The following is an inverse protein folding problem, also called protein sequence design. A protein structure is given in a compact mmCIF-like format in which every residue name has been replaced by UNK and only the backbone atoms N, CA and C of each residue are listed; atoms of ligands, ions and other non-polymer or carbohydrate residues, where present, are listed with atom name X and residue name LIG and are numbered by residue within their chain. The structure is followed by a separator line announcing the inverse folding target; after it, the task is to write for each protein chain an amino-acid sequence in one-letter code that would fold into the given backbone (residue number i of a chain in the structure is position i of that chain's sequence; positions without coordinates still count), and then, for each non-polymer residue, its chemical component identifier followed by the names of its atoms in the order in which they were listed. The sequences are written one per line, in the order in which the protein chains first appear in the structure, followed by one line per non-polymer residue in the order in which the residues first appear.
data_IF_055504848541
#
_entry.id   IF_055504848541
#
_cell.length_a   1.000
_cell.length_b   1.000
_cell.length_c   1.000
_cell.angle_alpha   90.00
_cell.angle_beta   90.00
_cell.angle_gamma   90.00
#
_symmetry.space_group_name_H-M   'P 1'
#
loop_
_entity.id
_entity.type
_entity.pdbx_description
1 polymer ?
#
# COMPACT_ATOMS: atom_id res chain seq x y z
N UNK A 1 -10.43 24.68 -12.62
CA UNK A 1 -10.87 26.13 -12.40
C UNK A 1 -11.72 26.94 -13.17
N UNK A 2 -11.66 27.19 -13.51
CA UNK A 2 -12.68 28.01 -14.89
C UNK A 2 -13.97 27.80 -14.92
N UNK A 3 -14.26 26.48 -15.03
CA UNK A 3 -15.59 25.38 -14.85
C UNK A 3 -16.61 26.15 -13.39
N UNK A 4 -15.27 25.99 -12.36
CA UNK A 4 -15.74 26.22 -11.14
C UNK A 4 -16.23 27.02 -10.50
N UNK A 5 -15.31 28.43 -10.93
CA UNK A 5 -15.57 29.49 -10.46
C UNK A 5 -16.81 29.96 -11.21
N UNK A 6 -17.06 29.61 -12.23
CA UNK A 6 -18.62 30.15 -13.00
C UNK A 6 -19.64 29.71 -12.34
N UNK A 7 -19.67 28.70 -11.60
CA UNK A 7 -21.07 27.59 -11.01
C UNK A 7 -21.24 27.65 -9.41
N UNK A 8 -20.05 28.34 -8.88
CA UNK A 8 -19.94 27.99 -7.20
C UNK A 8 -19.86 29.81 -6.60
N UNK A 9 -19.74 31.06 -7.72
CA UNK A 9 -20.11 32.50 -7.31
C UNK A 9 -18.30 32.51 -6.62
N UNK A 10 -17.49 32.92 -7.34
CA UNK A 10 -16.28 33.09 -6.80
C UNK A 10 -15.02 32.63 -7.67
N UNK A 11 -13.67 33.53 -6.85
CA UNK A 11 -12.59 33.08 -7.27
C UNK A 11 -11.92 31.89 -6.49
N UNK A 12 -11.73 30.68 -7.11
CA UNK A 12 -11.32 29.84 -6.21
C UNK A 12 -9.66 29.88 -5.99
N UNK A 13 -9.17 30.17 -4.97
CA UNK A 13 -8.21 30.08 -4.93
C UNK A 13 -7.38 28.84 -4.15
N UNK A 14 -7.31 27.62 -5.32
CA UNK A 14 -6.41 26.74 -4.93
C UNK A 14 -4.78 26.81 -5.03
N UNK A 15 -4.38 26.92 -3.87
CA UNK A 15 -2.48 26.82 -3.83
C UNK A 15 -2.48 25.07 -3.80
N UNK A 16 -2.20 25.04 -5.41
CA UNK A 16 -1.62 23.96 -5.67
C UNK A 16 -0.27 23.79 -4.76
N UNK A 17 -0.23 22.80 -4.14
CA UNK A 17 0.91 22.49 -3.37
C UNK A 17 1.75 21.48 -4.41
N UNK A 18 2.67 22.11 -5.14
CA UNK A 18 3.69 21.30 -6.14
C UNK A 18 4.69 20.71 -5.01
N UNK A 19 4.51 19.68 -4.40
CA UNK A 19 5.45 18.60 -3.58
C UNK A 19 6.67 18.49 -4.72
N UNK A 20 7.65 19.03 -4.08
CA UNK A 20 9.34 19.00 -4.54
C UNK A 20 9.86 17.40 -4.49
N UNK A 21 8.81 16.81 -3.63
CA UNK A 21 9.12 15.22 -3.29
C UNK A 21 8.94 14.82 -4.89
N UNK A 22 9.97 14.18 -5.24
CA UNK A 22 9.90 12.92 -6.58
C UNK A 22 8.72 12.00 -5.75
N UNK A 23 7.64 11.57 -6.58
CA UNK A 23 6.97 10.40 -5.98
C UNK A 23 7.36 9.27 -6.11
N UNK A 24 8.07 9.00 -4.64
CA UNK A 24 9.33 8.01 -4.65
C UNK A 24 8.45 6.63 -3.94
N UNK A 25 8.30 6.01 -5.15
CA UNK A 25 7.50 4.66 -5.13
C UNK A 25 8.13 3.69 -3.77
N UNK A 26 7.52 3.09 -3.29
CA UNK A 26 7.65 1.83 -2.65
C UNK A 26 8.88 1.18 -3.14
N UNK A 27 10.23 1.38 -2.48
CA UNK A 27 11.57 0.26 -3.34
C UNK A 27 12.04 -0.56 -2.45
N UNK A 28 13.06 -1.29 -2.73
CA UNK A 28 13.45 -2.36 -2.17
C UNK A 28 15.02 -2.11 -1.11
N UNK A 29 15.09 -0.96 -1.44
CA UNK A 29 16.47 -0.52 -0.63
C UNK A 29 15.75 -0.22 0.46
N UNK A 30 15.08 -0.23 1.43
CA UNK A 30 14.37 0.16 2.86
C UNK A 30 13.06 -0.72 2.41
N UNK A 31 12.63 -1.73 1.78
CA UNK A 31 11.46 -2.84 1.99
C UNK A 31 11.68 -3.80 1.67
N UNK A 32 12.93 -4.36 0.95
CA UNK A 32 13.11 -5.29 0.75
C UNK A 32 13.19 -6.55 1.31
N UNK A 33 14.16 -5.88 2.71
CA UNK A 33 14.04 -7.21 3.59
C UNK A 33 12.83 -7.38 4.29
N UNK A 34 11.98 -6.83 4.76
CA UNK A 34 10.16 -6.47 5.34
C UNK A 34 9.71 -7.38 4.08
N UNK A 35 9.27 -7.38 2.89
CA UNK A 35 8.82 -7.81 1.76
C UNK A 35 9.65 -9.11 1.73
N UNK A 36 10.65 -9.80 1.98
CA UNK A 36 10.80 -11.05 1.85
C UNK A 36 10.63 -11.68 3.37
N UNK A 37 10.96 -10.65 4.71
CA UNK A 37 10.18 -11.47 5.61
C UNK A 37 8.20 -11.45 5.52
N UNK A 38 7.88 -11.04 5.08
CA UNK A 38 6.20 -11.34 5.01
C UNK A 38 6.31 -12.18 4.01
N UNK A 39 6.71 -12.32 2.88
CA UNK A 39 6.73 -13.66 1.93
C UNK A 39 7.15 -15.11 2.32
N UNK A 40 7.78 -15.06 3.52
CA UNK A 40 8.26 -15.96 4.33
C UNK A 40 7.10 -16.59 4.94
N UNK A 41 6.44 -15.43 6.01
CA UNK A 41 5.55 -15.84 6.85
C UNK A 41 4.00 -16.20 6.33
N UNK A 42 3.75 -16.01 4.96
CA UNK A 42 3.06 -16.52 3.88
C UNK A 42 3.06 -17.98 3.45
N UNK A 43 4.48 -18.11 3.35
CA UNK A 43 4.79 -19.57 2.30
C UNK A 43 5.01 -20.66 3.60
N UNK A 44 5.35 -19.89 4.69
CA UNK A 44 4.86 -20.89 6.29
C UNK A 44 3.44 -21.32 6.09
N UNK A 45 2.69 -20.45 5.99
CA UNK A 45 1.04 -20.77 5.86
C UNK A 45 0.62 -21.77 5.05
N UNK A 46 1.72 -21.83 4.27
CA UNK A 46 1.22 -23.10 2.92
C UNK A 46 0.43 -22.29 1.59
N UNK A 47 0.82 -20.86 1.21
CA UNK A 47 0.46 -20.18 0.86
C UNK A 47 1.30 -20.14 -0.17
N UNK A 48 1.31 -19.39 -1.84
CA UNK A 48 2.45 -18.53 -2.28
C UNK A 48 2.68 -17.59 -2.14
N UNK A 49 3.84 -16.84 -2.39
CA UNK A 49 3.54 -15.72 -2.47
C UNK A 49 5.01 -14.82 -3.24
N UNK A 50 4.60 -14.03 -3.89
CA UNK A 50 5.52 -13.30 -4.59
C UNK A 50 5.13 -11.58 -4.70
N UNK A 51 6.19 -10.93 -4.47
CA UNK A 51 6.40 -9.44 -4.64
C UNK A 51 6.45 -9.32 -5.96
N UNK A 52 5.42 -8.19 -6.04
CA UNK A 52 5.15 -7.11 -7.35
C UNK A 52 5.50 -5.80 -7.40
N UNK A 53 5.82 -5.02 -8.24
CA UNK A 53 5.70 -3.72 -8.33
C UNK A 53 4.60 -3.35 -9.04
N UNK A 54 3.27 -2.05 -8.96
CA UNK A 54 2.17 -1.98 -8.89
C UNK A 54 2.50 -0.31 -9.21
N UNK A 55 1.88 0.15 -10.44
CA UNK A 55 1.75 1.31 -11.22
C UNK A 55 0.36 2.45 -10.51
N UNK A 56 0.40 2.09 -8.48
CA UNK A 56 -0.79 3.07 -7.96
C UNK A 56 -0.19 3.65 -7.06
N UNK A 57 -0.94 4.49 -6.13
CA UNK A 57 -0.26 5.45 -5.35
C UNK A 57 -1.00 5.08 -3.87
N UNK A 58 -0.44 5.24 -2.84
CA UNK A 58 -0.67 4.25 -1.79
C UNK A 58 -0.32 5.47 -0.63
N UNK A 59 -0.48 5.70 0.62
CA UNK A 59 -0.05 6.04 1.62
C UNK A 59 1.41 5.23 2.06
N UNK A 60 1.53 4.63 2.01
CA UNK A 60 2.65 3.54 2.13
C UNK A 60 4.38 4.61 1.67
N UNK A 61 4.29 5.09 0.32
CA UNK A 61 5.26 5.74 0.11
C UNK A 61 5.67 7.33 0.97
N UNK A 62 4.71 7.99 1.61
CA UNK A 62 5.19 8.83 2.95
C UNK A 62 5.88 8.07 4.19
N UNK A 63 5.02 7.11 4.35
CA UNK A 63 5.77 6.53 5.91
C UNK A 63 7.01 5.63 5.04
N UNK A 64 7.26 5.20 4.11
CA UNK A 64 8.76 4.90 3.84
C UNK A 64 9.97 5.81 3.62
N UNK A 65 8.85 7.17 3.34
CA UNK A 65 9.67 8.96 3.23
C UNK A 65 10.25 9.07 4.42
N UNK A 66 9.48 9.10 5.66
CA UNK A 66 9.08 8.99 6.72
C UNK A 66 10.41 8.20 7.70
N UNK A 67 10.93 7.42 6.73
CA UNK A 67 12.05 6.34 7.48
C UNK A 67 11.12 4.89 7.90
N UNK A 68 10.16 4.77 8.09
CA UNK A 68 9.17 3.74 8.87
C UNK A 68 9.31 2.98 7.25
N UNK A 69 9.75 1.44 7.83
CA UNK A 69 9.82 0.13 7.10
C UNK A 69 8.10 -0.48 6.52
N UNK A 70 8.22 0.14 5.34
CA UNK A 70 6.36 0.20 4.79
C UNK A 70 6.22 -0.93 3.64
N UNK A 71 5.57 -2.45 3.99
CA UNK A 71 4.94 -2.98 2.60
C UNK A 71 3.21 -2.86 2.90
N UNK A 72 2.57 -2.90 1.46
CA UNK A 72 1.48 -3.42 1.28
C UNK A 72 1.18 -4.52 0.58
N UNK A 73 0.08 -4.60 1.43
CA UNK A 73 -0.35 -6.22 1.53
C UNK A 73 -1.88 -6.08 1.54
N UNK A 74 -2.70 -7.11 0.91
CA UNK A 74 -3.90 -6.74 0.95
C UNK A 74 -4.41 -8.04 -0.01
N UNK A 75 -6.27 -8.21 -0.12
CA UNK A 75 -6.88 -9.13 -0.55
C UNK A 75 -7.73 -8.14 -2.01
N UNK A 76 -7.67 -8.86 -2.49
CA UNK A 76 -8.91 -8.74 -3.78
C UNK A 76 -7.48 -8.33 -4.91
N UNK A 77 -8.25 -6.80 -6.02
CA UNK A 77 -6.95 -6.98 -7.33
C UNK A 77 -7.50 -5.60 -7.48
N UNK A 78 -6.28 -4.92 -7.57
CA UNK A 78 -6.52 -3.61 -8.27
C UNK A 78 -7.25 -3.57 -9.51
N UNK A 79 -7.00 -3.99 -10.34
CA UNK A 79 -7.71 -4.15 -11.27
C UNK A 79 -9.51 -3.79 -11.40
N UNK A 80 -9.83 -4.25 -10.20
CA UNK A 80 -11.61 -4.00 -10.31
C UNK A 80 -11.67 -3.40 -8.68
N UNK A 81 -11.14 -2.47 -8.27
CA UNK A 81 -10.54 -1.02 -7.30
C UNK A 81 -11.28 -0.13 -8.12
N UNK A 82 -12.16 0.60 -7.67
CA UNK A 82 -12.84 2.10 -8.03
C UNK A 82 -13.56 1.41 -9.54
N UNK A 83 -14.38 0.31 -9.98
CA UNK A 83 -15.27 -0.17 -11.04
C UNK A 83 -16.39 -0.26 -10.03
N UNK A 84 -17.36 0.18 -11.29
CA UNK A 84 -18.63 -0.23 -10.81
C UNK A 84 -19.14 -1.59 -10.07
N UNK A 85 -18.89 -2.42 -10.22
CA UNK A 85 -18.93 -3.29 -9.59
C UNK A 85 -18.02 -4.45 -8.78
N UNK A 86 -16.94 -3.27 -7.99
CA UNK A 86 -15.95 -3.82 -6.60
C UNK A 86 -16.37 -4.52 -5.66
N UNK A 87 -15.65 -5.52 -5.82
CA UNK A 87 -15.84 -6.98 -4.24
C UNK A 87 -14.49 -7.47 -3.82
N UNK A 88 -15.30 -7.99 -3.35
CA UNK A 88 -13.77 -8.57 -2.60
C UNK A 88 -14.16 -10.17 -2.07
N UNK A 89 -13.40 -11.42 -2.37
CA UNK A 89 -13.64 -12.48 -1.62
C UNK A 89 -13.79 -12.87 -0.49
N UNK A 90 -15.24 -13.16 0.15
CA UNK A 90 -14.72 -13.39 2.28
C UNK A 90 -13.44 -14.68 1.91
N UNK A 91 -13.62 -15.39 1.60
CA UNK A 91 -11.98 -16.48 1.69
C UNK A 91 -10.78 -15.74 1.82
N UNK A 92 -10.36 -14.77 0.66
CA UNK A 92 -9.57 -13.51 0.43
C UNK A 92 -9.47 -12.79 1.89
N UNK A 93 -10.19 -12.63 2.24
CA UNK A 93 -10.32 -11.71 3.33
C UNK A 93 -9.78 -12.47 4.49
N UNK A 94 -10.46 -13.34 4.98
CA UNK A 94 -10.10 -14.56 5.94
C UNK A 94 -8.65 -14.91 5.85
N UNK A 95 -8.04 -15.16 4.67
CA UNK A 95 -6.88 -15.39 4.28
C UNK A 95 -5.77 -14.24 4.42
N UNK A 96 -5.97 -13.18 3.94
CA UNK A 96 -5.77 -11.94 4.64
C UNK A 96 -5.30 -11.94 6.24
N UNK A 97 -6.40 -11.93 6.92
CA UNK A 97 -6.54 -12.18 8.17
C UNK A 97 -5.74 -12.86 8.83
N UNK A 98 -5.39 -14.24 8.11
CA UNK A 98 -4.72 -14.77 8.82
C UNK A 98 -3.23 -14.82 8.67
N UNK A 99 -2.42 -14.17 7.45
CA UNK A 99 -1.35 -13.67 7.40
C UNK A 99 -1.04 -12.53 8.22
N UNK A 100 -2.25 -10.99 8.55
CA UNK A 100 -1.70 -10.28 9.69
C UNK A 100 -1.58 -10.99 11.15
N UNK A 101 -2.42 -11.76 11.43
CA UNK A 101 -2.05 -12.53 13.06
C UNK A 101 -1.02 -13.62 12.86
N UNK A 102 -0.37 -13.73 11.84
CA UNK A 102 1.18 -14.91 11.69
C UNK A 102 2.21 -13.67 12.11
N UNK A 103 1.85 -12.66 11.27
CA UNK A 103 2.65 -11.30 11.24
C UNK A 103 2.95 -10.92 12.45
N UNK A 104 1.87 -10.61 13.17
CA UNK A 104 1.79 -10.03 14.27
C UNK A 104 2.39 -10.92 15.49
N UNK A 105 1.99 -12.63 15.21
CA UNK A 105 2.69 -13.07 16.19
C UNK A 105 3.99 -13.26 16.46
N UNK A 106 4.75 -13.31 15.09
CA UNK A 106 6.30 -13.38 14.58
C UNK A 106 6.95 -12.26 14.64
N UNK A 107 5.99 -10.88 14.70
CA UNK A 107 7.19 -9.76 15.00
C UNK A 107 8.28 -9.61 15.69
N UNK A 108 8.55 -10.24 16.64
CA UNK A 108 9.68 -10.62 17.05
C UNK A 108 10.66 -10.94 16.41
N UNK A 109 10.98 -11.40 15.59
CA UNK A 109 11.82 -11.65 14.58
C UNK A 109 11.75 -11.39 13.18
N UNK A 110 10.88 -10.35 13.14
CA UNK A 110 11.23 -8.99 11.70
C UNK A 110 12.26 -8.60 11.66
N UNK A 111 12.92 -8.13 10.39
CA UNK A 111 14.04 -6.99 10.37
C UNK A 111 14.09 -6.07 11.23
N UNK A 112 15.08 -5.69 11.67
CA UNK A 112 15.26 -4.24 12.19
C UNK A 112 14.93 -3.12 11.13
N UNK A 113 14.54 -2.25 12.22
CA UNK A 113 14.48 -0.78 11.55
C UNK A 113 16.41 -0.42 10.98
N UNK A 114 16.50 0.21 9.64
CA UNK A 114 18.07 -0.28 9.15
C UNK A 114 18.20 1.43 9.53
#
# INVERSE_FOLDING_TARGET
RQYLEQHIGGKIDFQVFETDSPWMGLNDAHNGAWSTWLQQQWLQAGHTAKAIGVAYNTNATVYADGGVPTIVFGPGSIAQAHTRDEWVSVEQIESAGVLLREVMRNLADAPRRT
#
